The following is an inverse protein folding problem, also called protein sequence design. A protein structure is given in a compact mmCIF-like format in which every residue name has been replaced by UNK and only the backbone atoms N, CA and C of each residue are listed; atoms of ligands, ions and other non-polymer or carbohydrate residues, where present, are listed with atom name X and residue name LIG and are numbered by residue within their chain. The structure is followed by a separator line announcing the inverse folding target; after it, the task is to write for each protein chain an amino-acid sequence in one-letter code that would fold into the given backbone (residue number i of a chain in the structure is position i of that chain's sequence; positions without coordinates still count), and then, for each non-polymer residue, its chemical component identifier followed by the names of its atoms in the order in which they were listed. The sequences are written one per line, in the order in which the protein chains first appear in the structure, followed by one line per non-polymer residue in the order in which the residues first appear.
data_IF_596306174856
#
_entry.id   IF_596306174856
#
_cell.length_a   1.000
_cell.length_b   1.000
_cell.length_c   1.000
_cell.angle_alpha   90.00
_cell.angle_beta   90.00
_cell.angle_gamma   90.00
#
_symmetry.space_group_name_H-M   'P 1'
#
loop_
_entity.id
_entity.type
_entity.pdbx_description
1 polymer ?
#
# COMPACT_ATOMS: atom_id res chain seq x y z
N UNK A 1 2.89 19.61 -18.21
CA UNK A 1 3.87 20.48 -18.74
C UNK A 1 5.14 19.59 -19.11
N UNK A 2 6.09 19.58 -19.90
CA UNK A 2 7.41 18.87 -19.84
C UNK A 2 8.62 19.29 -19.39
N UNK A 3 8.22 19.38 -18.07
CA UNK A 3 9.48 20.04 -16.67
C UNK A 3 11.01 19.62 -17.10
N UNK A 4 11.00 18.29 -17.81
CA UNK A 4 12.04 17.66 -18.06
C UNK A 4 12.67 18.11 -19.11
N UNK A 5 12.64 19.27 -20.13
CA UNK A 5 12.92 19.77 -21.09
C UNK A 5 13.32 21.03 -20.29
N UNK A 6 12.98 21.65 -19.36
CA UNK A 6 13.60 22.92 -18.99
C UNK A 6 14.81 23.13 -18.10
N UNK A 7 14.92 23.80 -17.52
CA UNK A 7 16.29 23.83 -16.87
C UNK A 7 15.93 24.45 -15.96
N UNK A 8 16.21 24.38 -14.18
CA UNK A 8 15.67 24.00 -12.89
C UNK A 8 15.17 25.74 -12.51
N UNK A 9 16.04 26.87 -13.02
CA UNK A 9 15.27 28.12 -12.79
C UNK A 9 13.87 28.54 -13.57
N UNK A 10 14.12 27.91 -14.86
CA UNK A 10 12.53 28.01 -15.31
C UNK A 10 11.53 27.37 -14.72
N UNK A 11 11.68 25.93 -14.34
CA UNK A 11 10.90 25.30 -13.78
C UNK A 11 10.47 25.51 -12.31
N UNK A 12 11.40 26.40 -12.13
CA UNK A 12 10.95 27.31 -10.53
C UNK A 12 9.83 28.05 -10.80
N UNK A 13 10.31 29.03 -12.10
CA UNK A 13 9.72 29.88 -12.12
C UNK A 13 8.40 29.84 -12.67
N UNK A 14 7.66 28.12 -13.22
CA UNK A 14 7.09 28.04 -14.03
C UNK A 14 5.75 27.57 -12.97
N UNK A 15 6.25 27.11 -11.66
CA UNK A 15 5.86 26.76 -10.66
C UNK A 15 5.55 27.75 -9.07
N UNK A 16 5.71 29.13 -9.81
CA UNK A 16 5.92 30.45 -8.64
C UNK A 16 6.41 29.88 -7.81
N UNK A 17 7.62 28.89 -7.66
CA UNK A 17 8.63 28.73 -6.12
C UNK A 17 9.98 29.10 -6.78
N UNK A 18 10.72 29.01 -5.07
CA UNK A 18 12.16 30.04 -5.24
C UNK A 18 13.11 28.69 -4.95
N UNK A 19 14.57 29.13 -5.20
CA UNK A 19 15.48 27.97 -4.55
C UNK A 19 15.10 27.69 -2.86
N UNK A 20 14.96 28.75 -2.20
CA UNK A 20 14.45 28.53 -0.59
C UNK A 20 13.32 28.00 -0.24
N UNK A 21 12.59 27.52 -1.42
CA UNK A 21 11.17 26.91 -1.39
C UNK A 21 9.84 28.35 -1.26
N UNK A 22 8.68 27.38 -1.19
CA UNK A 22 7.56 28.20 -0.89
C UNK A 22 7.20 28.92 0.62
N UNK A 23 7.13 30.43 0.73
CA UNK A 23 6.75 30.64 2.00
C UNK A 23 5.69 29.57 2.77
N UNK A 24 5.60 29.45 4.23
CA UNK A 24 4.13 28.50 4.93
C UNK A 24 3.18 29.03 4.64
N UNK A 25 2.73 30.61 4.23
CA UNK A 25 1.47 31.07 3.60
C UNK A 25 1.08 30.43 2.31
N UNK A 26 1.83 30.42 1.47
CA UNK A 26 2.16 30.00 0.36
C UNK A 26 1.57 28.40 0.13
N UNK A 27 2.35 27.73 0.98
CA UNK A 27 2.27 26.29 1.16
C UNK A 27 0.82 25.56 1.72
N UNK A 28 0.16 26.91 2.79
CA UNK A 28 -1.17 26.44 3.13
C UNK A 28 -2.18 26.65 2.10
N UNK A 29 -1.84 28.14 1.73
CA UNK A 29 -2.93 28.51 0.11
C UNK A 29 -2.97 27.24 -0.68
N UNK A 30 -1.57 26.72 -1.12
CA UNK A 30 -1.72 25.81 -1.96
C UNK A 30 -2.51 24.34 -1.70
N UNK A 31 -2.41 23.82 -0.74
CA UNK A 31 -2.80 22.83 0.77
C UNK A 31 -4.42 23.15 0.17
N UNK A 32 -4.71 24.23 0.89
CA UNK A 32 -6.18 24.69 0.71
C UNK A 32 -7.08 24.40 -0.76
N UNK A 33 -6.24 24.84 -1.59
CA UNK A 33 -6.73 25.07 -2.93
C UNK A 33 -6.74 23.41 -4.08
N UNK A 34 -5.37 22.83 -4.14
CA UNK A 34 -5.01 21.72 -5.02
C UNK A 34 -5.40 20.42 -3.65
N UNK A 35 -5.70 20.48 -2.30
CA UNK A 35 -6.10 19.14 -1.92
C UNK A 35 -4.60 18.79 -1.24
N UNK A 36 -4.54 17.43 -0.63
CA UNK A 36 -3.56 16.69 -0.11
C UNK A 36 -3.20 16.09 -1.19
N UNK A 37 -1.89 15.26 -1.12
CA UNK A 37 -0.74 14.74 -2.04
C UNK A 37 -1.31 13.18 -1.47
N UNK A 38 -2.93 12.65 -1.43
CA UNK A 38 -2.69 11.65 -1.12
C UNK A 38 -3.40 10.69 -2.72
N UNK A 39 -2.85 9.40 -2.88
CA UNK A 39 -3.59 8.73 -3.62
C UNK A 39 -5.25 8.34 -3.42
N UNK A 40 -6.36 9.21 -4.55
CA UNK A 40 -7.64 8.95 -4.17
C UNK A 40 -8.19 7.18 -4.28
N UNK A 41 -8.68 7.24 -3.06
CA UNK A 41 -9.52 5.64 -3.05
C UNK A 41 -10.67 5.56 -3.57
N UNK A 42 -11.24 4.63 -3.70
CA UNK A 42 -12.58 5.09 -4.30
C UNK A 42 -13.68 5.18 -3.40
N UNK A 43 -14.24 6.40 -3.71
CA UNK A 43 -15.75 6.72 -2.42
C UNK A 43 -16.20 5.28 -1.64
N UNK A 44 -16.26 5.31 -0.71
CA UNK A 44 -16.67 4.02 0.28
C UNK A 44 -18.14 4.34 0.14
N UNK A 45 -18.93 2.85 0.18
CA UNK A 45 -20.60 3.21 0.00
C UNK A 45 -21.02 3.88 1.52
N UNK A 46 -22.16 4.61 1.22
CA UNK A 46 -22.62 5.35 2.17
C UNK A 46 -23.20 4.35 3.22
N UNK A 47 -23.38 4.46 4.64
CA UNK A 47 -23.66 3.55 5.51
C UNK A 47 -25.18 3.47 4.73
N UNK A 48 -25.97 3.73 4.60
CA UNK A 48 -27.48 3.55 3.70
C UNK A 48 -27.25 2.91 2.94
N UNK A 49 -26.55 3.09 1.82
CA UNK A 49 -26.41 2.11 0.30
C UNK A 49 -25.90 0.75 0.89
N UNK A 50 -24.84 0.75 1.86
CA UNK A 50 -24.45 -0.70 2.50
C UNK A 50 -25.56 -1.42 3.37
N UNK A 51 -26.75 -0.80 4.28
CA UNK A 51 -27.41 -1.06 4.83
C UNK A 51 -28.69 -2.37 3.37
N UNK A 52 -28.68 -1.13 2.64
CA UNK A 52 -29.57 -1.86 1.70
C UNK A 52 -29.10 -2.97 0.64
N UNK A 53 -27.85 -2.65 0.65
CA UNK A 53 -27.02 -4.05 -0.21
C UNK A 53 -27.34 -5.16 1.10
N UNK A 54 -26.89 -5.03 1.97
CA UNK A 54 -27.38 -6.21 2.92
C UNK A 54 -28.73 -6.24 2.86
N UNK A 55 -29.88 -6.16 2.30
CA UNK A 55 -31.40 -6.51 2.11
C UNK A 55 -31.07 -7.16 1.21
N UNK A 56 -30.15 -6.77 -0.03
CA UNK A 56 -30.84 -7.27 -1.45
C UNK A 56 -29.49 -8.75 -1.31
N UNK A 57 -28.96 -9.35 -0.17
CA UNK A 57 -28.99 -10.60 -0.03
C UNK A 57 -30.18 -11.72 -0.79
N UNK A 58 -29.69 -12.72 -1.29
CA UNK A 58 -30.53 -13.26 -1.88
C UNK A 58 -31.77 -14.30 -0.40
N UNK A 59 -30.81 -14.79 0.88
CA UNK A 59 -31.55 -15.02 1.48
C UNK A 59 -32.49 -14.02 2.43
N UNK A 60 -32.39 -12.78 2.15
CA UNK A 60 -33.38 -11.45 3.13
C UNK A 60 -33.51 -11.53 2.10
N UNK A 61 -33.82 -11.59 1.25
CA UNK A 61 -34.93 -10.91 -0.09
C UNK A 61 -36.25 -12.16 0.06
N UNK A 62 -35.49 -13.72 0.04
CA UNK A 62 -36.14 -14.39 0.73
C UNK A 62 -37.41 -14.37 1.86
N UNK A 63 -36.93 -14.27 2.90
CA UNK A 63 -37.20 -13.43 4.52
C UNK A 63 -38.46 -12.65 4.07
N UNK A 64 -37.89 -11.08 3.44
CA UNK A 64 -38.76 -10.11 3.21
C UNK A 64 -39.51 -10.79 1.96
N UNK A 65 -39.69 -11.35 1.18
CA UNK A 65 -40.90 -12.58 0.67
C UNK A 65 -41.72 -13.06 1.34
N UNK A 66 -41.19 -13.86 2.24
CA UNK A 66 -42.30 -14.57 3.43
C UNK A 66 -42.93 -13.54 4.36
N UNK A 67 -42.46 -12.51 5.07
CA UNK A 67 -42.81 -11.69 5.44
C UNK A 67 -44.25 -10.58 4.28
N UNK A 68 -44.14 -10.65 3.24
CA UNK A 68 -44.83 -9.95 2.48
C UNK A 68 -46.29 -10.62 2.80
N UNK A 69 -45.71 -12.00 2.07
CA UNK A 69 -46.99 -13.05 2.09
C UNK A 69 -47.51 -13.48 2.94
N UNK A 70 -46.82 -13.44 4.44
CA UNK A 70 -47.53 -13.23 6.24
C UNK A 70 -47.85 -12.30 6.11
N UNK A 71 -48.10 -11.02 5.71
CA UNK A 71 -48.53 -9.81 6.08
C UNK A 71 -50.29 -9.92 4.98
N UNK A 72 -50.12 -10.36 3.95
CA UNK A 72 -50.99 -10.26 3.01
C UNK A 72 -51.64 -11.80 3.62
N UNK A 73 -51.80 -12.50 3.91
CA UNK A 73 -52.22 -13.59 4.74
C UNK A 73 -53.18 -13.58 6.46
N UNK A 74 -52.40 -12.40 7.15
CA UNK A 74 -52.46 -12.00 8.23
C UNK A 74 -54.12 -11.00 8.38
N UNK A 75 -53.63 -10.16 6.94
CA UNK A 75 -54.42 -9.08 7.06
C UNK A 75 -55.74 -10.11 6.24
N UNK A 76 -56.18 -11.08 5.33
CA UNK A 76 -56.87 -11.47 5.52
C UNK A 76 -57.65 -12.64 5.97
N UNK A 77 -57.49 -13.20 7.31
CA UNK A 77 -57.44 -13.85 8.01
C UNK A 77 -57.86 -13.06 9.57
N UNK A 78 -57.68 -11.40 9.12
CA UNK A 78 -57.94 -11.29 10.63
C UNK A 78 -57.09 -11.55 12.22
N UNK A 79 -55.93 -12.48 11.32
CA UNK A 79 -55.02 -12.63 12.68
C UNK A 79 -53.84 -11.78 13.02
N UNK A 80 -52.96 -12.22 14.08
CA UNK A 80 -51.68 -11.32 14.38
C UNK A 80 -50.63 -11.11 13.40
N UNK A 81 -50.28 -9.85 13.28
CA UNK A 81 -49.25 -9.17 12.59
C UNK A 81 -47.92 -9.52 13.57
N UNK A 82 -47.95 -10.77 14.68
CA UNK A 82 -46.48 -10.98 15.28
C UNK A 82 -45.94 -11.97 14.44
N UNK A 83 -45.74 -12.66 14.03
CA UNK A 83 -44.97 -13.12 12.80
C UNK A 83 -44.60 -12.35 11.65
N UNK A 84 -44.83 -11.35 11.37
CA UNK A 84 -44.33 -10.66 10.34
C UNK A 84 -43.49 -9.63 11.05
N UNK A 85 -43.73 -9.09 12.32
CA UNK A 85 -43.36 -7.68 13.15
C UNK A 85 -41.77 -8.38 13.78
N UNK A 86 -41.67 -10.44 13.96
CA UNK A 86 -40.68 -11.01 14.21
C UNK A 86 -39.58 -11.03 13.01
N UNK A 87 -40.46 -11.33 11.85
CA UNK A 87 -39.34 -11.60 10.89
C UNK A 87 -38.18 -10.46 10.53
N UNK A 88 -39.25 -8.82 10.39
CA UNK A 88 -39.05 -7.62 9.76
C UNK A 88 -37.63 -7.41 11.26
N UNK A 89 -37.67 -7.34 12.54
CA UNK A 89 -36.82 -7.41 13.79
C UNK A 89 -35.61 -7.70 13.15
N UNK A 90 -35.82 -9.14 13.28
CA UNK A 90 -34.88 -10.00 12.61
C UNK A 90 -33.92 -9.73 11.46
N UNK A 91 -34.66 -9.14 10.28
CA UNK A 91 -34.45 -8.71 8.88
C UNK A 91 -33.12 -7.54 9.66
N UNK A 92 -33.90 -6.69 10.07
CA UNK A 92 -32.91 -5.23 10.26
C UNK A 92 -31.91 -5.56 11.48
N UNK A 93 -32.08 -6.29 12.27
CA UNK A 93 -31.15 -6.52 13.18
C UNK A 93 -29.83 -6.90 12.48
N UNK A 94 -29.98 -8.39 11.41
CA UNK A 94 -28.83 -8.67 11.06
C UNK A 94 -28.11 -7.69 9.74
N UNK A 95 -28.95 -7.00 9.38
CA UNK A 95 -28.80 -5.71 8.17
C UNK A 95 -27.40 -4.45 9.13
N UNK A 96 -28.39 -4.10 10.02
CA UNK A 96 -27.50 -3.46 11.52
C UNK A 96 -26.04 -4.26 11.91
N UNK A 97 -26.38 -5.50 12.18
CA UNK A 97 -25.32 -5.90 12.82
C UNK A 97 -23.74 -6.24 11.52
N UNK A 98 -24.42 -6.58 10.10
CA UNK A 98 -23.68 -6.80 9.14
C UNK A 98 -22.50 -5.40 9.08
N UNK A 99 -23.35 -3.93 8.61
CA UNK A 99 -23.18 -2.91 8.60
C UNK A 99 -22.11 -2.67 9.70
N UNK A 100 -22.43 -2.74 11.20
CA UNK A 100 -21.36 -2.63 12.00
C UNK A 100 -20.28 -3.32 11.97
N UNK A 101 -20.46 -4.99 11.94
CA UNK A 101 -18.81 -5.62 11.25
C UNK A 101 -18.05 -4.77 10.68
N UNK A 102 -18.79 -4.91 9.14
CA UNK A 102 -18.12 -4.27 8.31
C UNK A 102 -17.15 -3.21 8.51
N UNK A 103 -17.84 -2.05 9.51
CA UNK A 103 -17.26 -0.32 9.70
C UNK A 103 -16.40 -0.53 10.68
N UNK A 104 -16.73 -2.03 11.35
CA UNK A 104 -15.43 -2.26 12.99
C UNK A 104 -14.18 -2.74 12.09
N UNK A 105 -13.94 -3.46 11.07
CA UNK A 105 -13.36 -3.82 10.26
C UNK A 105 -12.46 -3.09 9.45
N UNK A 106 -13.37 -2.37 8.81
CA UNK A 106 -12.42 -0.89 7.81
C UNK A 106 -11.55 0.12 9.03
N UNK A 107 -12.37 0.14 10.26
CA UNK A 107 -11.76 1.46 11.44
C UNK A 107 -9.91 0.29 11.78
N UNK A 108 -10.45 -0.84 11.81
CA UNK A 108 -9.04 -1.66 12.63
C UNK A 108 -7.99 -1.25 11.29
N UNK A 109 -8.30 -1.50 10.00
CA UNK A 109 -7.15 -1.35 8.94
C UNK A 109 -6.99 0.18 8.80
N UNK A 110 -7.77 1.52 9.04
CA UNK A 110 -7.51 2.65 8.85
C UNK A 110 -6.67 2.80 10.17
N UNK A 111 -6.69 2.07 11.25
CA UNK A 111 -5.54 2.68 12.60
C UNK A 111 -4.87 2.24 12.15
N UNK A 112 -3.80 1.10 11.28
CA UNK A 112 -2.84 0.34 11.18
C UNK A 112 -2.54 1.63 9.63
N UNK A 113 -2.89 1.85 8.78
CA UNK A 113 -2.36 3.18 7.92
C UNK A 113 -2.09 4.25 8.98
N UNK A 114 -2.51 4.83 9.33
CA UNK A 114 -2.29 5.81 10.43
C UNK A 114 -0.82 5.72 11.44
N UNK A 115 -0.72 4.43 11.53
CA UNK A 115 0.87 4.66 12.20
C UNK A 115 1.97 4.19 11.51
N UNK A 116 1.65 4.85 9.82
CA UNK A 116 2.44 4.40 9.13
C UNK A 116 2.92 5.63 8.27
N UNK A 117 2.81 6.95 8.84
CA UNK A 117 2.65 8.06 8.01
C UNK A 117 3.52 8.63 7.90
N UNK A 118 4.25 8.68 6.49
CA UNK A 118 5.43 9.04 6.07
C UNK A 118 5.68 10.59 6.35
N UNK A 119 7.18 10.99 6.38
CA UNK A 119 7.23 12.55 6.37
C UNK A 119 8.31 12.53 5.25
N UNK A 120 8.22 14.07 5.27
CA UNK A 120 8.93 14.45 3.73
C UNK A 120 9.54 15.88 4.14
N UNK A 121 11.06 15.56 4.20
CA UNK A 121 11.86 16.93 4.30
C UNK A 121 11.67 18.21 3.53
N UNK A 122 11.39 19.04 3.40
CA UNK A 122 10.91 20.65 2.81
C UNK A 122 12.11 21.32 3.09
N UNK A 123 12.41 22.00 1.74
CA UNK A 123 12.72 23.73 2.38
C UNK A 123 11.58 25.03 2.36
N UNK A 124 11.30 25.45 3.51
CA UNK A 124 9.89 26.41 3.20
C UNK A 124 10.82 27.51 4.04
N UNK A 125 10.74 28.47 3.28
CA UNK A 125 10.90 30.11 3.31
C UNK A 125 12.57 29.96 3.88
N UNK A 126 13.48 29.41 3.18
CA UNK A 126 14.79 29.05 3.54
C UNK A 126 15.12 28.30 4.38
N UNK A 127 14.35 27.18 5.53
CA UNK A 127 14.13 27.12 6.53
C UNK A 127 13.96 25.27 5.76
N UNK A 128 14.80 24.46 6.61
CA UNK A 128 14.43 22.66 6.32
C UNK A 128 13.27 22.23 7.35
N UNK A 129 12.63 21.97 7.20
CA UNK A 129 11.25 21.63 7.90
C UNK A 129 10.55 20.15 7.42
N UNK A 130 10.44 19.71 8.56
CA UNK A 130 9.51 18.42 7.87
C UNK A 130 8.44 18.27 8.56
N UNK A 131 7.44 17.66 7.10
CA UNK A 131 6.10 17.71 7.56
C UNK A 131 5.70 16.50 7.02
N UNK A 132 4.61 16.04 7.18
CA UNK A 132 3.36 14.91 6.64
C UNK A 132 3.32 15.16 5.22
N UNK A 133 3.92 13.62 4.53
CA UNK A 133 4.11 13.47 2.97
C UNK A 133 2.87 13.67 2.11
N UNK A 134 1.57 14.03 3.00
CA UNK A 134 0.23 14.03 2.29
C UNK A 134 0.16 15.61 2.46
N UNK A 135 0.50 16.84 3.16
CA UNK A 135 0.54 17.90 3.01
C UNK A 135 1.61 18.68 2.20
N UNK A 136 2.34 17.79 1.21
CA UNK A 136 3.18 18.47 0.55
C UNK A 136 2.30 19.07 -0.78
N UNK A 137 2.37 20.03 -1.30
CA UNK A 137 2.25 20.83 -2.34
C UNK A 137 2.96 21.10 -3.66
N UNK A 138 2.37 21.45 -5.09
CA UNK A 138 3.40 21.53 -5.75
C UNK A 138 4.14 22.87 -5.42
N UNK A 139 5.66 23.52 -6.28
CA UNK A 139 6.39 23.96 -5.91
C UNK A 139 6.98 23.76 -4.60
N UNK A 140 6.65 23.39 -3.32
CA UNK A 140 7.65 22.36 -2.81
C UNK A 140 8.94 21.74 -2.65
N UNK A 141 9.93 22.42 -2.75
CA UNK A 141 11.29 22.16 -2.60
C UNK A 141 11.88 20.87 -1.80
N UNK A 142 12.21 19.99 -2.17
CA UNK A 142 12.21 18.28 -1.07
C UNK A 142 13.90 18.42 -1.19
N UNK A 143 14.19 18.26 -0.09
CA UNK A 143 15.31 17.48 0.36
C UNK A 143 15.48 16.13 0.84
N UNK A 144 16.54 15.49 -0.47
CA UNK A 144 16.16 14.05 -0.15
C UNK A 144 18.15 13.43 -0.26
N UNK A 145 17.97 12.82 0.58
CA UNK A 145 19.00 11.48 0.39
C UNK A 145 18.81 10.44 1.00
N UNK A 146 20.06 9.00 0.93
CA UNK A 146 19.95 7.98 0.92
C UNK A 146 19.37 7.76 1.74
N UNK A 147 18.20 6.32 1.31
CA UNK A 147 17.11 6.29 1.99
C UNK A 147 15.77 6.53 2.25
N UNK A 148 15.70 7.94 1.69
CA UNK A 148 14.41 8.33 1.86
C UNK A 148 13.36 7.79 0.58
N UNK A 149 11.99 7.79 0.79
CA UNK A 149 11.27 7.37 -0.59
C UNK A 149 11.06 8.74 -1.02
N UNK A 150 10.83 9.00 -2.42
CA UNK A 150 9.89 9.41 -2.78
C UNK A 150 8.49 10.11 -3.07
N UNK A 151 8.46 11.32 -2.33
CA UNK A 151 6.89 11.53 -2.39
C UNK A 151 5.68 11.81 -3.07
N UNK A 152 6.35 12.57 -3.66
CA UNK A 152 5.39 13.10 -5.57
C UNK A 152 6.30 13.43 -6.01
N UNK A 153 5.58 13.78 -7.65
CA UNK A 153 6.53 13.49 -8.77
C UNK A 153 7.16 14.98 -8.58
N UNK A 154 8.20 14.81 -9.21
CA UNK A 154 9.67 16.32 -8.56
C UNK A 154 10.80 16.10 -9.55
N UNK A 155 11.28 17.44 -10.15
CA UNK A 155 12.23 17.83 -10.69
C UNK A 155 13.19 18.21 -10.05
N UNK A 156 14.75 17.46 -10.45
CA UNK A 156 15.33 17.40 -9.48
C UNK A 156 16.41 18.96 -9.91
N UNK A 157 16.53 19.75 -9.23
CA UNK A 157 16.95 21.05 -8.74
C UNK A 157 18.50 20.90 -8.76
N UNK A 158 19.09 20.10 -7.78
CA UNK A 158 20.74 20.24 -7.45
C UNK A 158 20.71 18.05 -7.15
N UNK A 159 21.98 17.87 -7.70
CA UNK A 159 22.45 16.24 -7.19
C UNK A 159 23.98 16.26 -6.99
N UNK A 160 23.71 15.92 -5.83
CA UNK A 160 25.68 15.83 -5.79
C UNK A 160 25.33 13.54 -5.64
N UNK A 161 25.79 13.47 -6.76
CA UNK A 161 25.45 11.99 -7.35
C UNK A 161 24.00 11.09 -6.82
N UNK A 162 23.38 12.18 -6.52
CA UNK A 162 21.61 11.28 -6.11
C UNK A 162 21.55 10.38 -7.54
N UNK A 163 20.90 8.95 -6.86
CA UNK A 163 20.50 7.75 -7.53
C UNK A 163 19.21 7.63 -6.98
N UNK A 164 18.30 7.08 -7.98
CA UNK A 164 16.28 7.05 -7.96
C UNK A 164 16.55 5.51 -8.04
N UNK A 165 15.87 4.80 -7.22
CA UNK A 165 15.12 3.03 -7.74
C UNK A 165 14.48 3.69 -8.07
N UNK A 166 13.71 3.20 -9.52
CA UNK A 166 12.63 3.85 -9.97
C UNK A 166 12.08 2.15 -10.42
N UNK A 167 12.14 0.95 -9.90
CA UNK A 167 11.40 -0.18 -10.14
C UNK A 167 9.81 -0.45 -10.10
N UNK A 168 9.36 0.40 -9.60
CA UNK A 168 7.69 0.24 -9.65
C UNK A 168 6.86 1.19 -10.63
N UNK A 169 7.90 1.97 -11.76
CA UNK A 169 7.35 2.87 -12.40
C UNK A 169 7.86 1.99 -13.89
N UNK A 170 9.20 1.90 -14.08
CA UNK A 170 9.76 1.56 -14.93
C UNK A 170 9.95 -0.13 -15.12
N UNK A 171 9.92 -0.97 -14.19
CA UNK A 171 10.33 -2.71 -14.19
C UNK A 171 11.58 -2.83 -13.76
N UNK A 172 12.54 -1.37 -14.13
CA UNK A 172 13.99 -2.10 -13.80
C UNK A 172 14.72 -1.22 -13.01
N UNK A 173 15.14 -2.60 -12.03
CA UNK A 173 16.16 -2.75 -10.79
C UNK A 173 17.33 -2.33 -10.33
N UNK A 174 17.93 -1.32 -11.71
CA UNK A 174 18.95 -0.65 -11.59
C UNK A 174 18.72 1.06 -11.56
N UNK A 175 19.55 1.10 -10.53
CA UNK A 175 19.41 2.62 -9.62
C UNK A 175 19.49 3.72 -11.04
N UNK A 176 19.29 4.86 -11.54
CA UNK A 176 19.18 5.70 -12.55
C UNK A 176 19.83 6.94 -12.00
N UNK A 177 20.92 7.41 -12.41
CA UNK A 177 21.93 8.70 -11.59
C UNK A 177 20.73 9.78 -12.44
N UNK A 178 20.78 10.61 -11.37
CA UNK A 178 20.04 11.52 -11.76
C UNK A 178 20.99 13.25 -11.98
N UNK A 179 20.00 14.08 -12.67
CA UNK A 179 21.03 15.51 -13.07
C UNK A 179 19.93 16.59 -13.42
N UNK A 180 20.71 17.43 -12.50
CA UNK A 180 19.60 19.19 -12.97
C UNK A 180 19.70 19.20 -14.15
N UNK A 181 20.45 18.43 -15.37
CA UNK A 181 20.04 19.09 -16.71
C UNK A 181 19.27 19.05 -17.48
N UNK A 182 18.42 20.06 -18.29
CA UNK A 182 17.75 19.92 -19.16
C UNK A 182 17.84 18.70 -20.13
N UNK A 183 17.05 17.93 -20.21
CA UNK A 183 16.79 16.84 -21.91
C UNK A 183 16.15 17.76 -23.19
N UNK A 184 17.52 17.25 -23.97
CA UNK A 184 17.11 18.41 -25.20
C UNK A 184 16.87 17.23 -26.21
N UNK A 185 16.85 15.68 -26.01
CA UNK A 185 16.81 14.75 -26.73
C UNK A 185 15.10 15.64 -28.11
N UNK A 186 15.19 14.75 -29.14
CA UNK A 186 13.86 15.22 -30.21
C UNK A 186 13.01 14.02 -29.72
N UNK A 187 12.13 14.16 -29.76
CA UNK A 187 10.55 13.13 -29.54
C UNK A 187 10.29 13.01 -28.03
N UNK A 188 9.33 11.96 -27.77
CA UNK A 188 8.81 11.92 -26.16
C UNK A 188 9.77 10.98 -25.96
N UNK A 189 10.26 11.27 -24.78
CA UNK A 189 11.08 10.77 -23.82
C UNK A 189 10.73 9.93 -22.57
N UNK A 190 10.72 8.21 -22.44
CA UNK A 190 10.14 7.69 -21.77
C UNK A 190 10.51 7.72 -20.26
N UNK A 191 9.60 7.41 -19.30
CA UNK A 191 9.83 8.36 -17.92
C UNK A 191 11.32 7.21 -17.13
N UNK A 192 11.30 6.03 -18.06
CA UNK A 192 12.57 5.76 -17.22
C UNK A 192 14.02 6.38 -17.96
N UNK A 193 13.80 7.21 -19.18
CA UNK A 193 14.76 7.96 -19.73
C UNK A 193 14.86 9.38 -18.77
N UNK A 194 14.18 9.88 -18.09
CA UNK A 194 14.05 10.75 -17.28
C UNK A 194 14.84 11.66 -16.61
N UNK A 195 15.98 10.96 -16.51
CA UNK A 195 17.15 11.49 -15.56
C UNK A 195 16.97 12.81 -14.96
N UNK A 196 16.46 13.63 -15.10
CA UNK A 196 16.17 15.27 -14.08
C UNK A 196 15.06 14.87 -13.50
N UNK A 197 13.57 13.81 -13.63
CA UNK A 197 12.65 13.67 -13.01
C UNK A 197 12.70 13.12 -11.53
N UNK A 198 11.98 12.65 -10.54
CA UNK A 198 11.88 11.81 -9.69
C UNK A 198 10.27 11.60 -9.40
N UNK A 199 9.91 10.50 -9.37
CA UNK A 199 8.52 9.85 -9.11
C UNK A 199 8.12 9.21 -8.35
N UNK A 200 6.94 9.48 -7.50
CA UNK A 200 6.25 9.14 -6.20
C UNK A 200 6.44 7.47 -6.20
N UNK A 201 6.80 6.97 -5.29
CA UNK A 201 6.97 5.69 -4.73
C UNK A 201 8.30 4.68 -5.21
N UNK A 202 9.19 6.04 -5.95
CA UNK A 202 10.70 5.68 -5.49
C UNK A 202 11.50 6.03 -4.58
N UNK A 203 12.76 5.23 -4.77
CA UNK A 203 13.65 5.44 -3.72
C UNK A 203 14.69 6.14 -3.77
N UNK A 204 15.29 7.04 -2.75
CA UNK A 204 16.96 7.75 -3.14
C UNK A 204 17.81 6.02 -2.71
N UNK A 205 18.44 5.94 -3.30
CA UNK A 205 19.52 4.51 -2.95
C UNK A 205 20.68 5.28 -2.92
N UNK A 206 21.26 6.63 -3.47
CA UNK A 206 22.70 6.93 -3.10
C UNK A 206 22.48 8.27 -3.24
N UNK A 207 23.82 8.93 -2.80
CA UNK A 207 23.55 10.48 -3.00
C UNK A 207 22.80 11.34 -2.27
N UNK A 208 22.40 12.68 -2.82
CA UNK A 208 22.09 13.47 -1.98
C UNK A 208 21.53 14.85 -2.92
N UNK A 209 20.08 15.21 -3.00
CA UNK A 209 19.91 16.38 -3.73
C UNK A 209 18.47 17.14 -3.24
N UNK A 210 18.31 17.93 -4.33
CA UNK A 210 17.06 19.17 -4.05
C UNK A 210 15.91 18.84 -5.43
N UNK A 211 15.09 18.91 -5.08
CA UNK A 211 14.19 18.58 -6.14
C UNK A 211 12.60 19.69 -6.07
N UNK A 212 12.13 20.39 -6.87
CA UNK A 212 10.67 20.57 -6.67
C UNK A 212 9.33 20.20 -7.25
N UNK A 213 8.83 20.33 -6.15
CA UNK A 213 7.38 19.21 -6.14
C UNK A 213 7.04 19.80 -7.27
N UNK A 214 6.70 18.98 -8.81
CA UNK A 214 5.59 19.48 -9.96
C UNK A 214 4.17 18.87 -9.56
N UNK A 215 4.10 17.35 -9.18
CA UNK A 215 2.39 16.94 -9.51
C UNK A 215 2.89 15.93 -8.09
N UNK A 216 1.06 16.34 -7.78
CA UNK A 216 1.13 15.66 -6.33
C UNK A 216 -0.54 14.58 -6.41
N UNK A 217 -0.34 14.08 -5.67
CA UNK A 217 -1.42 12.86 -5.35
C UNK A 217 -2.32 12.27 -6.87
N UNK A 218 -3.07 12.45 -7.46
CA UNK A 218 -3.44 11.58 -8.24
C UNK A 218 -3.13 12.17 -9.80
N UNK A 219 -2.31 13.41 -9.59
CA UNK A 219 -1.57 13.75 -11.21
C UNK A 219 -0.42 13.33 -10.90
N UNK A 220 0.33 12.84 -10.13
CA UNK A 220 1.50 11.43 -10.06
C UNK A 220 1.54 10.98 -11.24
N UNK A 221 2.67 10.39 -11.83
CA UNK A 221 2.68 8.96 -12.64
C UNK A 221 2.21 7.49 -12.14
N UNK A 222 2.08 7.59 -10.58
CA UNK A 222 1.58 6.74 -9.58
C UNK A 222 0.49 7.00 -9.78
N UNK A 223 -0.27 8.10 -9.91
CA UNK A 223 -1.86 8.51 -9.61
C UNK A 223 -2.59 8.05 -10.89
N UNK A 224 -1.78 8.44 -12.00
CA UNK A 224 -2.56 7.81 -13.57
C UNK A 224 -2.96 6.46 -13.66
N UNK A 225 -1.74 5.84 -13.32
CA UNK A 225 -1.98 3.93 -13.06
C UNK A 225 -2.93 3.40 -11.66
N UNK A 226 -3.18 4.78 -10.94
CA UNK A 226 -3.89 4.23 -10.00
C UNK A 226 -5.15 4.58 -10.60
N UNK A 227 -5.50 5.49 -11.15
CA UNK A 227 -7.01 5.93 -11.85
C UNK A 227 -7.30 4.76 -12.57
N UNK A 228 -6.75 4.54 -13.74
CA UNK A 228 -6.91 3.39 -13.92
C UNK A 228 -6.92 1.95 -14.30
N UNK A 229 -6.19 1.29 -12.65
CA UNK A 229 -6.77 0.56 -12.13
C UNK A 229 -8.06 0.66 -11.22
N UNK A 230 -8.41 1.77 -10.90
CA UNK A 230 -9.76 1.68 -10.27
C UNK A 230 -10.81 1.49 -11.36
N UNK A 231 -10.59 1.85 -12.24
CA UNK A 231 -11.96 1.59 -13.03
C UNK A 231 -12.18 0.32 -13.28
N UNK A 232 -11.30 -0.75 -12.95
CA UNK A 232 -11.42 -2.23 -13.50
C UNK A 232 -12.49 -2.56 -11.91
N UNK A 233 -12.90 -3.61 -12.43
CA UNK A 233 -14.21 -3.88 -11.34
C UNK A 233 -13.54 -4.77 -10.43
N UNK A 234 -13.91 -5.04 -9.11
CA UNK A 234 -13.90 -5.11 -8.18
C UNK A 234 -13.82 -7.17 -8.33
N UNK A 235 -13.18 -8.02 -8.50
CA UNK A 235 -13.49 -9.13 -9.24
C UNK A 235 -13.95 -9.92 -7.16
N UNK A 236 -14.63 -10.24 -7.29
CA UNK A 236 -15.10 -11.25 -6.09
C UNK A 236 -14.16 -12.41 -5.53
N UNK A 237 -13.42 -12.57 -4.32
CA UNK A 237 -12.99 -13.43 -3.68
C UNK A 237 -13.36 -15.26 -4.21
N UNK A 238 -11.96 -15.83 -3.91
CA UNK A 238 -12.70 -17.42 -4.36
C UNK A 238 -14.17 -18.13 -3.55
N UNK A 239 -13.49 -17.58 -2.15
CA UNK A 239 -14.31 -17.85 -1.03
C UNK A 239 -16.77 -16.75 -1.43
N UNK A 240 -15.81 -15.58 -1.55
CA UNK A 240 -17.18 -14.87 -1.94
C UNK A 240 -17.88 -15.76 -3.05
N UNK A 241 -17.28 -16.42 -3.78
CA UNK A 241 -18.12 -16.91 -5.23
C UNK A 241 -18.37 -18.38 -3.87
N UNK A 242 -17.79 -18.89 -3.90
CA UNK A 242 -18.23 -20.19 -2.92
C UNK A 242 -19.46 -20.17 -2.48
N UNK A 243 -19.33 -19.01 -1.48
CA UNK A 243 -20.30 -18.27 -0.41
C UNK A 243 -21.47 -18.14 -1.19
N UNK A 244 -21.42 -17.31 -2.14
CA UNK A 244 -22.58 -17.06 -2.99
C UNK A 244 -23.10 -18.22 -3.81
N UNK A 245 -22.98 -19.53 -4.20
CA UNK A 245 -23.03 -20.39 -4.86
C UNK A 245 -23.41 -21.56 -3.83
N UNK A 246 -22.84 -21.37 -2.45
CA UNK A 246 -23.87 -22.47 -1.09
C UNK A 246 -25.29 -21.85 -1.28
N UNK A 247 -25.32 -20.00 -1.10
CA UNK A 247 -26.65 -19.52 -0.27
C UNK A 247 -27.11 -19.57 -1.34
N UNK A 248 -27.10 -19.28 -3.00
CA UNK A 248 -27.87 -20.17 -3.88
C UNK A 248 -28.82 -21.63 -3.70
N UNK A 249 -27.73 -22.88 -3.32
CA UNK A 249 -27.86 -24.13 -3.44
C UNK A 249 -28.66 -24.61 -2.26
N UNK A 250 -28.68 -23.24 -0.71
CA UNK A 250 -29.54 -23.98 0.31
C UNK A 250 -30.46 -23.29 -0.04
N UNK A 251 -30.53 -21.85 -0.99
CA UNK A 251 -31.68 -21.25 -0.59
C UNK A 251 -33.18 -22.12 -1.84
N UNK A 252 -32.55 -22.73 -3.34
CA UNK A 252 -33.11 -23.57 -3.46
C UNK A 252 -33.82 -25.03 -3.01
N UNK A 253 -32.91 -25.45 -2.31
CA UNK A 253 -33.23 -26.76 -1.41
C UNK A 253 -34.25 -26.64 -0.45
N UNK A 254 -33.98 -24.99 0.52
CA UNK A 254 -35.34 -24.68 1.46
C UNK A 254 -35.96 -24.52 0.80
N UNK A 255 -36.56 -23.87 -0.13
CA UNK A 255 -37.25 -23.62 -0.98
C UNK A 255 -38.66 -24.95 -1.89
N UNK A 256 -37.64 -25.77 -2.27
CA UNK A 256 -37.56 -27.17 -2.26
C UNK A 256 -38.55 -27.90 -1.18
N UNK A 257 -37.60 -27.97 0.09
CA UNK A 257 -38.61 -28.50 1.20
C UNK A 257 -39.79 -27.89 1.58
N UNK A 258 -39.99 -26.75 1.64
CA UNK A 258 -41.26 -26.04 2.13
C UNK A 258 -42.17 -26.36 1.13
N UNK A 259 -41.38 -26.38 -0.68
CA UNK A 259 -42.73 -27.12 -1.49
C UNK A 259 -43.46 -28.03 -0.78
N UNK A 260 -42.64 -29.07 -0.23
CA UNK A 260 -43.20 -30.41 -0.28
C UNK A 260 -43.53 -30.53 1.09
N UNK A 261 -43.13 -29.94 2.46
CA UNK A 261 -44.11 -29.57 3.25
C UNK A 261 -45.34 -29.04 2.89
N UNK A 262 -45.72 -27.99 2.05
CA UNK A 262 -46.83 -27.36 2.01
C UNK A 262 -48.09 -28.10 0.73
N UNK A 263 -47.28 -28.82 0.17
CA UNK A 263 -47.74 -29.93 -0.71
C UNK A 263 -48.27 -31.27 0.22
N UNK A 264 -47.50 -31.66 1.18
CA UNK A 264 -48.14 -32.72 1.82
C UNK A 264 -48.79 -32.29 3.52
N UNK A 265 -48.93 -31.09 3.33
CA UNK A 265 -49.38 -30.75 4.80
C UNK A 265 -51.52 -30.33 3.94
N UNK A 266 -51.45 -29.78 3.07
CA UNK A 266 -52.64 -29.81 2.10
C UNK A 266 -53.13 -30.97 1.74
N UNK A 267 -52.17 -32.19 1.07
CA UNK A 267 -53.17 -33.44 0.88
C UNK A 267 -53.51 -34.35 1.75
N UNK A 268 -53.06 -33.77 3.41
CA UNK A 268 -53.03 -34.71 4.76
C UNK A 268 -54.44 -34.18 5.08
N UNK A 269 -55.24 -32.89 4.79
CA UNK A 269 -55.73 -32.32 5.25
C UNK A 269 -57.12 -33.13 4.26
N UNK A 270 -57.11 -33.01 3.50
CA UNK A 270 -58.26 -33.65 2.40
C UNK A 270 -58.96 -32.96 2.19
N UNK A 271 -59.12 -31.76 3.08
CA UNK A 271 -60.42 -30.41 1.78
C UNK A 271 -59.20 -29.46 1.51
N UNK A 272 -59.65 -28.78 0.41
CA UNK A 272 -59.03 -27.75 0.21
C UNK A 272 -59.71 -26.25 0.75
N UNK A 273 -59.57 -26.20 1.73
CA UNK A 273 -60.25 -24.74 2.88
C UNK A 273 -59.33 -23.82 2.42
N UNK A 274 -59.32 -22.58 2.43
CA UNK A 274 -58.63 -21.41 2.12
C UNK A 274 -57.74 -21.39 3.42
N UNK A 275 -58.56 -21.41 4.69
CA UNK A 275 -57.78 -21.63 5.96
C UNK A 275 -56.71 -22.60 6.01
N UNK A 276 -56.76 -23.91 5.47
CA UNK A 276 -55.89 -25.24 5.93
C UNK A 276 -54.66 -25.16 5.09
N UNK A 277 -55.01 -24.27 3.50
CA UNK A 277 -53.86 -23.73 2.59
C UNK A 277 -53.14 -22.82 3.79
N UNK A 278 -53.54 -21.14 4.59
CA UNK A 278 -53.15 -20.49 4.80
C UNK A 278 -52.17 -20.57 6.24
N UNK A 279 -52.78 -21.76 6.72
CA UNK A 279 -52.02 -22.91 7.84
C UNK A 279 -50.53 -23.34 7.49
N UNK A 280 -50.98 -24.15 6.86
CA UNK A 280 -49.83 -25.00 5.99
C UNK A 280 -48.76 -23.77 5.21
N UNK A 281 -49.01 -23.23 4.68
CA UNK A 281 -48.33 -22.60 4.04
C UNK A 281 -47.35 -21.20 5.14
N UNK A 282 -48.18 -20.96 6.24
CA UNK A 282 -47.21 -20.40 7.83
C UNK A 282 -46.05 -21.47 7.93
N UNK A 283 -46.23 -22.78 8.04
CA UNK A 283 -45.70 -23.74 9.12
C UNK A 283 -44.32 -24.00 7.79
N UNK A 284 -44.68 -23.39 6.54
CA UNK A 284 -43.74 -23.98 5.19
C UNK A 284 -43.05 -22.83 5.16
N UNK A 285 -43.30 -21.34 5.58
CA UNK A 285 -42.29 -20.10 5.69
C UNK A 285 -41.43 -20.36 6.81
N UNK A 286 -42.18 -20.71 8.20
CA UNK A 286 -41.67 -20.43 8.99
C UNK A 286 -40.26 -21.61 9.03
N UNK A 287 -40.99 -22.94 8.56
CA UNK A 287 -39.54 -23.73 8.35
C UNK A 287 -38.52 -22.56 7.44
N UNK A 288 -38.94 -22.53 6.45
CA UNK A 288 -37.89 -21.40 5.56
C UNK A 288 -36.62 -20.76 6.70
N UNK A 289 -37.88 -20.01 7.25
CA UNK A 289 -36.86 -18.97 8.20
C UNK A 289 -35.94 -19.43 8.93
N UNK A 290 -36.48 -20.65 9.29
CA UNK A 290 -35.59 -21.50 10.80
C UNK A 290 -34.17 -22.08 9.75
N UNK A 291 -34.45 -22.58 8.57
CA UNK A 291 -33.44 -23.40 7.88
C UNK A 291 -32.47 -21.91 7.27
N UNK A 292 -32.31 -21.01 7.26
CA UNK A 292 -31.82 -19.96 6.73
C UNK A 292 -30.34 -20.04 7.66
N UNK A 293 -29.35 -19.79 7.26
CA UNK A 293 -27.88 -20.42 7.97
C UNK A 293 -27.92 -18.37 8.04
N UNK A 294 -28.27 -17.63 8.49
CA UNK A 294 -28.06 -16.22 8.72
C UNK A 294 -26.74 -15.77 9.67
N UNK A 295 -25.86 -16.55 10.09
CA UNK A 295 -24.97 -16.67 10.55
C UNK A 295 -23.42 -16.24 9.83
N UNK A 296 -23.45 -16.99 8.72
CA UNK A 296 -22.57 -17.53 7.72
C UNK A 296 -21.56 -16.45 7.37
N UNK A 297 -22.37 -15.11 6.95
CA UNK A 297 -21.43 -13.93 6.41
C UNK A 297 -20.66 -13.20 7.42
N UNK A 298 -21.21 -13.05 8.68
CA UNK A 298 -20.31 -12.84 9.72
C UNK A 298 -19.62 -13.65 10.49
N UNK A 299 -19.55 -14.56 10.39
CA UNK A 299 -18.85 -15.75 10.43
C UNK A 299 -17.47 -15.48 10.46
N UNK A 300 -17.96 -15.71 8.88
CA UNK A 300 -16.39 -15.09 8.02
C UNK A 300 -15.74 -13.72 8.01
N UNK A 301 -16.62 -12.82 8.24
CA UNK A 301 -15.93 -11.78 8.10
C UNK A 301 -15.30 -11.55 10.02
N UNK A 302 -15.91 -11.84 10.76
CA UNK A 302 -15.31 -12.04 12.10
C UNK A 302 -13.43 -13.13 11.80
N UNK A 303 -13.90 -14.14 11.68
CA UNK A 303 -12.79 -14.78 11.15
C UNK A 303 -11.52 -14.30 10.33
N UNK A 304 -11.80 -13.60 9.00
CA UNK A 304 -10.76 -12.57 8.19
C UNK A 304 -10.16 -11.52 8.96
N UNK A 305 -10.85 -10.82 9.90
CA UNK A 305 -10.77 -9.84 10.47
C UNK A 305 -9.62 -10.47 12.06
N UNK A 306 -9.79 -11.54 12.43
CA UNK A 306 -9.04 -11.94 13.34
C UNK A 306 -7.47 -12.51 12.26
N UNK A 307 -7.56 -12.99 11.11
CA UNK A 307 -6.78 -13.43 10.39
C UNK A 307 -5.65 -12.34 9.98
N UNK A 308 -6.30 -10.97 9.43
CA UNK A 308 -5.60 -9.84 9.35
C UNK A 308 -4.95 -8.94 11.13
N UNK A 309 -5.29 -9.68 12.28
CA UNK A 309 -4.77 -8.87 13.25
C UNK A 309 -3.05 -9.86 13.59
N UNK A 310 -3.89 -11.37 13.19
CA UNK A 310 -2.58 -12.01 13.71
C UNK A 310 -1.66 -11.35 12.47
N UNK A 311 -1.93 -11.28 10.97
CA UNK A 311 -0.62 -10.99 10.43
C UNK A 311 -0.03 -9.69 10.64
N UNK A 312 -1.12 -8.61 10.76
CA UNK A 312 -0.66 -7.71 11.15
C UNK A 312 0.56 -7.67 12.19
N UNK A 313 0.31 -8.53 13.84
CA UNK A 313 1.06 -8.65 14.71
C UNK A 313 2.31 -9.31 14.47
N UNK A 314 2.25 -10.24 13.09
CA UNK A 314 3.48 -10.43 12.26
C UNK A 314 4.34 -9.43 11.53
N UNK A 315 4.45 -8.19 11.57
CA UNK A 315 4.70 -7.31 10.61
C UNK A 315 3.99 -6.95 8.84
N UNK A 316 3.05 -7.97 8.93
CA UNK A 316 2.51 -7.86 7.70
C UNK A 316 1.75 -6.74 7.57
N UNK A 317 1.00 -5.97 6.73
CA UNK A 317 0.17 -4.84 6.41
C UNK A 317 -1.08 -5.24 5.57
N UNK A 318 -1.90 -5.25 6.14
CA UNK A 318 -2.97 -5.88 4.89
C UNK A 318 -4.05 -4.59 4.62
N UNK A 319 -3.84 -4.53 3.14
CA UNK A 319 -4.94 -3.31 2.93
C UNK A 319 -5.98 -3.34 3.26
N UNK A 320 -6.92 -4.53 2.77
CA UNK A 320 -8.09 -5.32 2.02
C UNK A 320 -8.83 -7.02 3.28
N UNK A 321 -9.52 -6.86 3.36
CA UNK A 321 -9.89 -8.16 4.59
C UNK A 321 -9.37 -9.25 3.41
N UNK A 322 -9.97 -9.29 2.12
CA UNK A 322 -10.43 -10.23 1.20
C UNK A 322 -8.63 -10.70 0.79
N UNK A 323 -7.65 -10.04 0.70
CA UNK A 323 -6.51 -10.26 0.55
C UNK A 323 -5.63 -11.44 1.80
N UNK A 324 -6.16 -11.53 3.00
CA UNK A 324 -6.04 -12.67 3.89
C UNK A 324 -6.48 -14.20 2.82
N UNK A 325 -7.54 -13.78 2.76
CA UNK A 325 -8.32 -15.65 2.17
C UNK A 325 -7.38 -15.36 0.83
N UNK A 326 -6.96 -14.62 -0.18
CA UNK A 326 -6.66 -14.77 -1.56
C UNK A 326 -4.98 -14.87 -1.08
N UNK A 327 -4.45 -14.89 -0.23
CA UNK A 327 -2.97 -15.34 0.31
C UNK A 327 -3.27 -17.29 0.63
N UNK A 328 -3.81 -16.91 1.30
CA UNK A 328 -4.46 -18.77 2.17
C UNK A 328 -4.70 -19.43 1.16
N UNK A 329 -5.25 -18.87 -0.10
CA UNK A 329 -5.25 -19.77 -1.26
C UNK A 329 -4.07 -19.98 -2.36
N UNK A 330 -3.39 -19.15 -1.93
CA UNK A 330 -2.30 -19.24 -3.38
C UNK A 330 -1.83 -20.58 -3.44
N UNK A 331 -1.93 -20.84 -4.87
CA UNK A 331 -1.07 -22.24 -4.87
C UNK A 331 0.67 -21.91 -6.05
N UNK A 332 0.47 -20.53 -6.18
CA UNK A 332 2.00 -19.92 -6.45
C UNK A 332 2.35 -18.80 -6.02
N UNK A 333 3.80 -18.98 -5.69
CA UNK A 333 4.22 -18.05 -4.97
C UNK A 333 5.37 -16.96 -5.92
N UNK A 334 4.96 -16.09 -6.53
CA UNK A 334 6.24 -15.43 -7.27
C UNK A 334 7.07 -14.18 -6.51
N UNK A 335 8.43 -14.32 -5.79
CA UNK A 335 8.89 -13.79 -5.10
C UNK A 335 10.37 -12.98 -5.98
N UNK A 336 10.56 -11.71 -5.75
CA UNK A 336 11.42 -11.29 -6.43
C UNK A 336 12.39 -11.59 -5.22
N UNK A 337 14.10 -11.86 -5.56
CA UNK A 337 14.81 -11.82 -4.85
C UNK A 337 15.55 -10.70 -3.98
N UNK A 338 15.76 -9.79 -4.44
CA UNK A 338 16.38 -8.19 -3.83
C UNK A 338 15.47 -7.96 -3.12
N UNK A 339 15.51 -7.45 -1.82
CA UNK A 339 14.78 -6.94 -1.03
C UNK A 339 13.66 -7.86 -0.20
N UNK A 340 13.19 -8.83 -0.79
CA UNK A 340 12.65 -9.92 -0.23
C UNK A 340 12.49 -11.26 -0.29
N UNK A 341 13.84 -11.92 -0.82
CA UNK A 341 14.26 -13.10 -0.27
C UNK A 341 15.57 -12.79 0.74
N UNK A 342 16.06 -11.57 0.32
CA UNK A 342 17.34 -11.02 0.64
C UNK A 342 16.94 -9.41 1.60
N UNK A 343 17.97 -8.99 2.21
CA UNK A 343 17.72 -8.03 3.46
C UNK A 343 17.98 -6.44 2.67
N UNK A 344 18.16 -6.64 0.76
CA UNK A 344 19.11 -5.60 0.35
C UNK A 344 20.32 -5.23 1.41
N UNK A 345 21.22 -5.77 2.09
CA UNK A 345 22.15 -6.25 2.80
C UNK A 345 23.51 -6.90 2.21
N UNK A 346 24.42 -6.13 1.93
CA UNK A 346 25.74 -7.28 2.00
C UNK A 346 26.34 -7.19 3.23
N UNK A 347 26.81 -8.31 3.11
CA UNK A 347 27.85 -8.90 4.18
C UNK A 347 28.91 -9.65 4.17
N UNK A 348 30.17 -8.89 4.45
CA UNK A 348 31.29 -9.58 4.59
C UNK A 348 31.53 -11.24 4.62
N UNK A 349 31.38 -12.41 3.85
CA UNK A 349 31.56 -14.00 4.65
C UNK A 349 32.45 -14.43 4.73
N UNK A 350 33.42 -14.13 3.82
CA UNK A 350 34.93 -14.75 4.07
C UNK A 350 35.94 -13.81 3.47
N UNK A 351 37.47 -13.92 4.37
CA UNK A 351 38.03 -13.23 3.85
C UNK A 351 39.41 -14.08 3.17
N UNK A 352 40.03 -13.48 2.07
CA UNK A 352 41.61 -14.50 1.81
C UNK A 352 42.35 -13.27 2.40
N UNK A 353 43.52 -13.62 2.94
CA UNK A 353 44.83 -12.60 2.32
C UNK A 353 45.47 -13.22 4.54
N UNK A 354 46.88 -12.41 4.02
CA UNK A 354 47.86 -12.99 4.97
C UNK A 354 47.88 -12.28 6.54
N UNK A 355 47.05 -10.78 5.94
CA UNK A 355 46.96 -9.74 7.11
C UNK A 355 45.66 -9.25 7.24
N UNK A 356 44.81 -9.59 7.61
CA UNK A 356 43.34 -9.50 8.19
C UNK A 356 43.34 -7.45 8.70
N UNK A 357 43.60 -7.27 9.03
CA UNK A 357 44.00 -6.07 9.76
C UNK A 357 44.45 -5.10 8.75
N UNK A 358 45.44 -5.48 8.18
CA UNK A 358 45.65 -4.40 6.88
C UNK A 358 44.62 -4.33 6.12
N UNK A 359 43.97 -5.88 5.64
CA UNK A 359 42.63 -5.59 4.92
C UNK A 359 41.98 -4.59 5.48
N UNK A 360 41.67 -4.96 6.51
CA UNK A 360 40.33 -3.93 6.94
C UNK A 360 40.60 -2.91 6.53
N UNK A 361 41.64 -2.85 7.11
CA UNK A 361 42.38 -0.83 7.02
C UNK A 361 42.36 -0.20 5.53
N UNK A 362 42.32 -1.37 4.60
CA UNK A 362 42.41 -0.71 3.33
C UNK A 362 40.81 -0.39 2.99
N UNK A 363 40.10 -1.59 3.21
CA UNK A 363 38.61 -1.40 3.09
C UNK A 363 38.08 -0.18 3.76
N UNK A 364 38.29 0.58 5.28
CA UNK A 364 37.83 1.21 5.46
C UNK A 364 38.05 2.83 5.15
N UNK A 365 39.21 2.63 4.49
CA UNK A 365 39.92 4.03 3.55
C UNK A 365 39.68 4.18 2.23
N UNK A 366 39.52 3.01 1.28
CA UNK A 366 38.64 3.01 -0.01
C UNK A 366 37.45 3.15 -0.21
N UNK A 367 36.90 3.28 0.52
CA UNK A 367 35.43 3.59 0.81
C UNK A 367 34.82 4.84 0.89
N UNK A 368 33.55 4.95 0.39
CA UNK A 368 32.91 6.48 0.90
C UNK A 368 31.70 6.26 1.49
N UNK A 369 31.53 4.83 2.35
CA UNK A 369 30.62 4.87 2.77
C UNK A 369 31.14 5.25 4.84
N UNK A 370 29.74 5.74 5.14
CA UNK A 370 30.58 6.36 6.82
C UNK A 370 29.51 5.79 7.82
N UNK A 371 30.68 5.66 8.74
CA UNK A 371 29.62 4.61 9.97
C UNK A 371 29.75 5.91 11.03
N UNK A 372 28.70 6.17 11.76
CA UNK A 372 28.19 6.87 12.74
C UNK A 372 28.17 6.33 13.99
N UNK A 373 29.43 6.58 14.78
CA UNK A 373 29.43 5.44 16.56
C UNK A 373 28.42 5.45 16.99
N UNK A 374 27.64 6.47 17.17
CA UNK A 374 26.50 7.11 18.11
C UNK A 374 24.97 5.94 18.15
N UNK A 375 24.61 5.96 16.37
CA UNK A 375 23.62 4.90 16.23
C UNK A 375 24.00 3.51 16.01
N UNK A 376 25.27 3.42 15.70
CA UNK A 376 25.78 1.83 15.06
C UNK A 376 25.59 1.86 14.00
N UNK A 377 25.40 2.66 13.10
CA UNK A 377 24.45 2.56 11.47
C UNK A 377 26.17 2.90 10.74
N UNK A 378 26.02 2.00 9.60
CA UNK A 378 26.69 2.36 8.57
C UNK A 378 25.51 2.88 7.38
N UNK A 379 26.37 4.28 6.22
CA UNK A 379 25.35 4.45 5.43
C UNK A 379 26.43 4.98 4.59
N UNK A 380 25.73 4.08 3.22
CA UNK A 380 26.43 4.39 1.76
C UNK A 380 25.89 3.23 0.66
N UNK A 381 26.43 3.33 -0.02
CA UNK A 381 26.33 1.47 -1.06
C UNK A 381 26.63 0.49 -0.41
N UNK A 382 25.59 -0.78 -0.93
CA UNK A 382 25.52 -1.69 -0.16
C UNK A 382 26.53 -2.82 0.27
N UNK A 383 27.78 -2.24 -1.09
CA UNK A 383 28.86 -3.21 -1.28
C UNK A 383 30.24 -2.71 -0.13
N UNK A 384 30.06 -1.05 -0.11
CA UNK A 384 30.98 -0.10 0.10
C UNK A 384 30.54 -0.52 2.04
N UNK A 385 29.64 0.00 2.63
CA UNK A 385 28.72 -0.51 3.91
C UNK A 385 29.00 -1.82 4.54
N UNK A 386 29.31 -2.97 3.76
CA UNK A 386 29.42 -4.16 4.03
C UNK A 386 31.10 -4.57 4.59
N UNK A 387 31.93 -3.51 4.02
CA UNK A 387 33.59 -3.74 3.80
C UNK A 387 32.95 -2.65 5.62
N UNK A 388 33.42 -1.83 5.64
CA UNK A 388 33.07 -0.42 6.87
C UNK A 388 32.71 -1.50 7.88
N UNK A 389 31.62 -2.27 7.97
CA UNK A 389 30.70 -2.65 8.96
C UNK A 389 31.91 -4.14 9.36
N UNK A 390 32.26 -4.61 8.52
CA UNK A 390 33.42 -5.89 8.76
C UNK A 390 34.70 -4.84 9.25
N UNK A 391 35.09 -3.81 8.76
CA UNK A 391 36.09 -3.22 9.45
C UNK A 391 36.13 -2.52 10.79
N UNK A 392 34.81 -1.82 11.22
CA UNK A 392 34.50 -2.17 12.28
C UNK A 392 34.05 -3.68 13.06
N UNK A 393 33.63 -3.99 12.82
CA UNK A 393 33.71 -5.77 13.48
C UNK A 393 35.55 -6.14 14.39
N UNK A 394 36.11 -5.40 13.43
CA UNK A 394 37.72 -5.95 13.62
C UNK A 394 37.95 -4.75 14.45
N UNK A 395 37.04 -4.10 14.92
CA UNK A 395 37.92 -3.42 16.11
C UNK A 395 38.49 -2.14 15.30
N UNK A 396 38.39 -1.51 14.57
CA UNK A 396 38.25 -0.72 13.39
C UNK A 396 37.78 0.75 13.52
N UNK A 397 37.84 1.54 14.19
CA UNK A 397 37.39 2.97 13.61
C UNK A 397 37.41 4.02 12.05
N UNK A 398 36.45 3.59 11.48
CA UNK A 398 36.70 4.24 10.05
C UNK A 398 37.12 5.87 10.14
N UNK A 399 36.30 6.51 10.78
CA UNK A 399 36.77 7.77 11.36
C UNK A 399 37.58 8.05 11.63
N UNK A 400 38.58 7.64 12.55
CA UNK A 400 39.96 7.82 13.36
C UNK A 400 41.06 7.41 12.14
N UNK A 401 40.79 6.18 11.55
CA UNK A 401 41.92 6.01 10.36
C UNK A 401 41.68 6.87 9.16
N UNK A 402 40.18 7.38 8.90
CA UNK A 402 40.66 8.61 8.01
C UNK A 402 40.94 9.76 7.97
N UNK A 403 41.04 10.08 10.01
CA UNK A 403 41.83 11.53 9.96
C UNK A 403 43.19 10.86 10.47
N UNK A 404 43.53 10.05 9.77
CA UNK A 404 44.89 9.47 10.48
C UNK A 404 45.66 9.38 9.18
N UNK A 405 44.74 8.59 8.04
CA UNK A 405 45.33 8.57 6.92
C UNK A 405 44.17 9.61 5.74
N UNK A 406 44.23 10.78 5.84
CA UNK A 406 43.49 11.56 4.96
C UNK A 406 43.69 11.32 3.15
N UNK A 407 42.42 11.36 2.80
CA UNK A 407 42.52 11.38 1.53
C UNK A 407 42.75 12.15 0.29
N UNK A 408 43.75 12.08 -0.36
CA UNK A 408 44.37 12.92 -1.04
C UNK A 408 44.08 13.41 -2.65
N UNK A 409 43.71 12.09 -2.83
CA UNK A 409 43.25 12.21 -4.79
C UNK A 409 42.78 10.75 -4.79
N UNK A 410 41.80 10.56 -5.38
CA UNK A 410 40.43 9.19 -6.01
C UNK A 410 40.29 9.20 -7.31
N UNK A 411 40.12 7.98 -7.73
CA UNK A 411 39.74 7.58 -8.70
C UNK A 411 38.64 6.65 -8.91
N UNK A 412 37.11 7.16 -8.59
CA UNK A 412 35.72 6.70 -8.47
C UNK A 412 35.81 5.35 -8.84
N UNK A 413 34.93 4.57 -8.36
CA UNK A 413 34.09 3.17 -9.05
C UNK A 413 34.21 3.44 -10.70
N UNK A 414 34.59 2.88 -11.74
CA UNK A 414 33.71 2.62 -13.05
C UNK A 414 33.99 1.35 -13.55
N UNK A 415 32.86 0.84 -13.83
CA UNK A 415 31.56 -0.24 -14.30
C UNK A 415 33.02 -1.00 -15.27
N UNK A 416 33.92 0.00 -16.36
CA UNK A 416 34.85 -0.90 -17.34
C UNK A 416 36.20 -1.44 -16.07
N UNK A 417 36.49 -0.61 -15.50
CA UNK A 417 37.73 -0.89 -14.39
C UNK A 417 37.72 -2.02 -13.40
N UNK A 418 35.74 -2.26 -13.18
CA UNK A 418 35.48 -2.78 -11.65
C UNK A 418 36.42 -2.20 -10.61
N UNK A 419 36.47 -0.94 -10.33
CA UNK A 419 37.66 -1.06 -9.29
C UNK A 419 37.20 0.46 -9.01
N UNK A 420 37.54 0.95 -7.43
CA UNK A 420 37.97 2.05 -7.12
C UNK A 420 39.48 2.38 -6.70
N UNK A 421 40.10 3.14 -6.38
CA UNK A 421 41.48 3.35 -6.64
C UNK A 421 41.55 4.83 -5.44
N UNK A 422 41.81 4.95 -4.03
CA UNK A 422 42.30 6.50 -3.23
C UNK A 422 43.90 6.19 -3.09
N UNK A 423 44.30 7.29 -2.75
CA UNK A 423 45.19 7.98 -2.59
C UNK A 423 45.17 8.57 -1.15
N UNK A 424 45.94 7.95 0.09
CA UNK A 424 45.77 8.77 1.22
C UNK A 424 47.40 9.31 1.65
N UNK A 425 47.77 10.31 2.48
CA UNK A 425 48.72 10.89 3.01
C UNK A 425 49.27 9.56 4.32
N UNK A 426 50.82 9.19 3.75
CA UNK A 426 51.45 7.94 4.54
C UNK A 426 51.66 6.70 4.28
N UNK A 427 50.51 6.27 3.20
CA UNK A 427 50.72 5.23 3.12
C UNK A 427 50.28 4.58 1.48
N UNK A 428 50.34 3.94 0.84
CA UNK A 428 50.26 3.49 -0.92
C UNK A 428 48.63 3.40 -0.47
N UNK A 429 48.62 3.53 -2.25
CA UNK A 429 47.06 3.44 -2.76
C UNK A 429 46.22 2.07 -2.76
N UNK A 430 45.05 2.17 -2.29
CA UNK A 430 44.31 1.37 -2.47
C UNK A 430 43.55 0.49 -3.26
N UNK A 431 43.60 -0.46 -3.28
CA UNK A 431 42.47 -0.98 -4.51
C UNK A 431 41.69 -1.99 -3.84
N UNK A 432 40.31 -1.83 -4.48
CA UNK A 432 39.03 -2.58 -4.40
C UNK A 432 39.02 -3.42 -5.71
N UNK A 433 39.06 -4.46 -5.86
CA UNK A 433 38.46 -5.23 -7.18
C UNK A 433 36.54 -5.84 -6.61
N UNK A 434 35.69 -5.19 -7.41
CA UNK A 434 34.36 -5.96 -7.50
C UNK A 434 34.07 -6.59 -8.49
#
# INVERSE_FOLDING_TARGET
MDYYRQPPSDTLHALDSTPDGLTPAQAAARLARDGRNVLTEPPKPSLVKRFFQQLADPMTLVLLAAALISAITSAYAHESFADVIIILIVVIINAVLGVYQERKAEQAIAALKELSAAHSRVLRGGKLVTVPSEELVVGDVLVLEAGDAVPADARVLESASLRAEEAALTGESVPVTKSPDALTAAGDIGLGDRSNMLYLGSSIVYGRGRAVVTETGMQTQMGHIADALTQTKENKTPLQMRLTQLSRILTWLVLGICAVVFAVGVLRTGTINGRVVLDTFLIAVSLAVAAIPEGLAAVVTIVLSIGVTNMSRRGAVIRRLTAVETLGCAQVICSDKTGTLTQNRMTVTECAGSDEHLLATAMALCVDAVHDPETDTVTGEPTEAALVRWAVAQGLSPSALRAQYPRVAEAPFDSERKRISTLQIGRASCRERV
#
